data_IF_306746656670
#
_entry.id   IF_306746656670
#
_cell.length_a   1.000
_cell.length_b   1.000
_cell.length_c   1.000
_cell.angle_alpha   90.00
_cell.angle_beta   90.00
_cell.angle_gamma   90.00
#
_symmetry.space_group_name_H-M   'P 1'
#
loop_
_entity.id
_entity.type
_entity.pdbx_description
1 polymer ?
#
# COMPACT_ATOMS: atom_id res chain seq x y z
N UNK A 1 12.13 14.75 41.24
CA UNK A 1 12.80 14.33 39.57
C UNK A 1 12.07 13.22 39.04
N UNK A 2 11.12 14.07 38.20
CA UNK A 2 10.14 13.20 37.61
C UNK A 2 10.43 13.54 35.98
N UNK A 3 10.93 13.16 35.27
CA UNK A 3 10.90 13.93 33.79
C UNK A 3 11.89 12.45 33.07
N UNK A 4 11.46 11.36 33.34
CA UNK A 4 11.96 10.01 32.26
C UNK A 4 11.27 9.57 31.38
N UNK A 5 9.84 9.89 31.72
CA UNK A 5 8.87 9.02 30.47
C UNK A 5 8.06 9.51 29.83
N UNK A 6 8.95 10.96 28.92
CA UNK A 6 8.23 11.31 27.67
C UNK A 6 8.52 11.31 26.23
N UNK A 7 9.72 10.71 26.30
CA UNK A 7 9.98 9.90 25.10
C UNK A 7 10.32 9.18 24.28
N UNK A 8 9.12 8.36 24.85
CA UNK A 8 8.79 6.69 24.39
C UNK A 8 7.68 6.73 23.31
N UNK A 9 7.01 7.60 22.92
CA UNK A 9 5.73 7.61 22.18
C UNK A 9 5.58 7.94 20.51
N UNK A 10 6.63 8.75 20.04
CA UNK A 10 6.66 9.72 19.10
C UNK A 10 6.75 9.22 17.78
N UNK A 11 7.22 7.28 18.03
CA UNK A 11 7.59 6.41 16.48
C UNK A 11 6.53 5.46 16.09
N UNK A 12 5.43 5.22 16.89
CA UNK A 12 4.72 4.68 17.02
C UNK A 12 3.14 4.96 16.04
N UNK A 13 2.96 6.38 16.07
CA UNK A 13 2.07 7.05 14.80
C UNK A 13 2.33 6.86 13.74
N UNK A 14 3.52 6.99 12.97
CA UNK A 14 3.82 6.85 11.46
C UNK A 14 3.46 5.40 10.68
N UNK A 15 3.26 4.68 11.19
CA UNK A 15 3.06 3.00 10.87
C UNK A 15 1.61 2.91 10.75
N UNK A 16 0.85 3.31 11.59
CA UNK A 16 -0.83 3.13 11.98
C UNK A 16 -0.87 3.90 10.79
N UNK A 17 -0.72 5.51 10.47
CA UNK A 17 -1.35 6.94 9.48
C UNK A 17 -1.33 5.84 8.37
N UNK A 18 -0.02 4.86 7.74
CA UNK A 18 0.06 4.46 6.45
C UNK A 18 -0.60 3.56 6.31
N UNK A 19 -0.85 2.60 7.66
CA UNK A 19 -2.04 1.38 7.25
C UNK A 19 -3.04 1.88 7.12
N UNK A 20 -3.72 2.92 7.86
CA UNK A 20 -5.05 3.60 7.54
C UNK A 20 -5.19 4.28 6.58
N UNK A 21 -4.24 5.13 5.92
CA UNK A 21 -4.34 5.49 4.48
C UNK A 21 -4.23 4.51 3.13
N UNK A 22 -3.59 3.41 3.35
CA UNK A 22 -3.92 2.20 2.39
C UNK A 22 -4.93 1.73 2.75
N UNK A 23 -5.69 1.74 3.99
CA UNK A 23 -6.89 0.87 3.84
C UNK A 23 -8.25 1.87 3.28
N UNK A 24 -7.75 3.19 3.46
CA UNK A 24 -8.71 4.16 2.94
C UNK A 24 -8.45 4.22 1.13
N UNK A 25 -7.55 4.32 0.71
CA UNK A 25 -7.66 4.03 -0.53
C UNK A 25 -7.82 2.56 -1.02
N UNK A 26 -7.59 1.54 -0.42
CA UNK A 26 -8.45 0.35 -1.01
C UNK A 26 -9.85 0.30 -1.04
N UNK A 27 -10.50 0.70 -0.17
CA UNK A 27 -11.77 1.23 -0.13
C UNK A 27 -12.40 1.83 -1.09
N UNK A 28 -12.07 3.03 -1.63
CA UNK A 28 -11.73 4.29 -2.45
C UNK A 28 -11.76 3.37 -3.66
N UNK A 29 -10.72 2.81 -3.71
CA UNK A 29 -10.61 1.95 -5.36
C UNK A 29 -11.89 0.49 -5.34
N UNK A 30 -12.16 0.37 -4.61
CA UNK A 30 -13.45 -0.80 -4.79
C UNK A 30 -14.16 0.02 -5.03
N UNK A 31 -14.89 0.94 -4.48
CA UNK A 31 -16.16 1.28 -4.44
C UNK A 31 -16.28 2.13 -5.96
N UNK A 32 -15.27 2.68 -6.31
CA UNK A 32 -14.93 3.19 -7.76
C UNK A 32 -15.41 2.28 -8.92
N UNK A 33 -14.73 0.97 -8.53
CA UNK A 33 -14.74 0.04 -9.50
C UNK A 33 -15.56 -1.16 -9.25
N UNK A 34 -16.55 -1.04 -8.38
CA UNK A 34 -17.80 -1.51 -8.43
C UNK A 34 -17.19 -2.82 -8.03
N UNK A 35 -16.11 -3.21 -6.80
CA UNK A 35 -15.71 -4.31 -6.00
C UNK A 35 -16.85 -4.74 -4.96
N UNK A 36 -17.22 -5.92 -4.81
CA UNK A 36 -17.73 -6.03 -3.86
C UNK A 36 -17.45 -6.16 -2.27
N UNK A 37 -17.58 -5.67 -1.29
CA UNK A 37 -17.05 -6.01 0.28
C UNK A 37 -15.90 -6.99 0.68
N UNK A 38 -16.84 -7.77 0.07
CA UNK A 38 -15.89 -9.47 0.69
C UNK A 38 -15.10 -9.91 -0.40
N UNK A 39 -14.76 -9.38 -1.98
CA UNK A 39 -13.84 -9.16 -2.89
C UNK A 39 -12.63 -8.35 -1.91
N UNK A 40 -13.00 -7.31 -1.72
CA UNK A 40 -11.87 -6.59 -1.00
C UNK A 40 -11.10 -6.93 0.31
N UNK A 41 -12.30 -7.79 1.13
CA UNK A 41 -11.70 -8.15 2.27
C UNK A 41 -11.05 -9.49 2.09
N UNK A 42 -11.39 -10.63 1.36
CA UNK A 42 -10.23 -11.75 0.47
C UNK A 42 -9.14 -10.79 -0.02
N UNK A 43 -9.23 -9.76 -0.80
CA UNK A 43 -7.85 -9.32 -0.99
C UNK A 43 -6.97 -9.37 0.13
N UNK A 44 -7.47 -8.19 1.06
CA UNK A 44 -6.80 -7.66 2.00
C UNK A 44 -6.68 -9.05 3.20
N UNK A 45 -7.69 -10.25 3.34
CA UNK A 45 -7.07 -10.96 4.34
C UNK A 45 -6.26 -12.06 4.37
N UNK A 46 -6.42 -12.63 2.64
CA UNK A 46 -5.50 -13.71 1.79
C UNK A 46 -4.39 -13.78 0.46
N UNK A 47 -4.46 -12.56 -0.13
CA UNK A 47 -3.76 -12.11 -0.85
C UNK A 47 -4.77 -13.00 -2.03
N UNK A 48 -5.81 -13.85 -2.22
CA UNK A 48 -6.05 -14.05 -3.05
C UNK A 48 -7.04 -13.39 -4.17
N UNK A 49 -6.55 -12.84 -5.06
CA UNK A 49 -7.00 -12.13 -6.39
C UNK A 49 -8.13 -12.46 -7.37
N UNK A 50 -9.20 -12.11 -7.33
CA UNK A 50 -9.57 -12.00 -9.14
C UNK A 50 -8.96 -11.81 -10.19
N UNK A 51 -9.18 -12.63 -11.21
CA UNK A 51 -8.56 -12.48 -12.62
C UNK A 51 -8.47 -10.99 -12.63
N UNK A 52 -7.37 -10.78 -13.80
CA UNK A 52 -6.48 -9.66 -13.58
C UNK A 52 -7.46 -8.64 -14.80
N UNK A 53 -8.16 -9.03 -15.45
CA UNK A 53 -9.51 -8.45 -16.37
C UNK A 53 -10.40 -7.74 -15.33
N UNK A 54 -10.68 -7.94 -14.61
CA UNK A 54 -11.53 -7.33 -13.17
C UNK A 54 -10.78 -6.65 -12.46
N UNK A 55 -9.21 -6.79 -12.34
CA UNK A 55 -8.47 -6.34 -11.08
C UNK A 55 -7.88 -4.95 -11.86
N UNK A 56 -7.82 -5.01 -13.22
CA UNK A 56 -6.65 -3.91 -13.97
C UNK A 56 -7.35 -2.63 -13.39
N UNK A 57 -8.46 -2.28 -13.22
CA UNK A 57 -8.90 -0.39 -13.22
C UNK A 57 -8.66 -0.66 -11.67
N UNK A 58 -8.87 -1.63 -10.52
CA UNK A 58 -8.79 -1.36 -9.33
C UNK A 58 -7.22 -1.48 -9.05
N UNK A 59 -6.26 -2.37 -9.65
CA UNK A 59 -4.71 -1.76 -9.79
C UNK A 59 -4.25 -0.60 -10.19
N UNK A 60 -5.02 0.21 -11.26
CA UNK A 60 -5.02 1.18 -12.09
C UNK A 60 -4.90 2.19 -10.48
N UNK A 61 -6.11 2.33 -10.34
CA UNK A 61 -6.87 3.03 -8.96
C UNK A 61 -5.55 3.26 -7.74
N UNK A 62 -5.36 1.76 -7.40
CA UNK A 62 -4.28 1.77 -6.36
C UNK A 62 -3.12 2.36 -6.61
N UNK A 63 -2.81 2.31 -7.74
CA UNK A 63 -1.18 2.59 -8.38
C UNK A 63 -1.36 3.85 -8.17
N UNK A 64 -2.29 4.97 -8.69
CA UNK A 64 -2.57 6.18 -8.74
C UNK A 64 -2.56 6.64 -7.77
N UNK A 65 -3.39 6.17 -6.56
CA UNK A 65 -3.70 6.66 -4.95
C UNK A 65 -2.24 6.75 -4.27
N UNK A 66 -1.32 5.47 -4.53
CA UNK A 66 0.33 5.46 -3.96
C UNK A 66 1.13 6.47 -4.67
N UNK A 67 1.02 6.95 -5.60
CA UNK A 67 1.99 8.08 -6.32
C UNK A 67 2.76 7.10 -7.13
N UNK A 68 2.76 5.73 -7.59
CA UNK A 68 3.35 4.89 -8.44
C UNK A 68 3.14 4.99 -9.60
N UNK A 69 2.22 6.20 -10.01
CA UNK A 69 2.07 6.16 -11.74
C UNK A 69 2.32 8.01 -11.20
N UNK A 70 3.06 8.45 -12.57
CA UNK A 70 3.06 9.80 -12.29
C UNK A 70 1.85 10.39 -13.50
N UNK A 71 1.83 11.49 -13.63
CA UNK A 71 0.82 12.31 -14.43
C UNK A 71 1.22 12.25 -16.21
N UNK A 72 2.75 11.64 -16.26
CA UNK A 72 2.88 11.41 -17.48
C UNK A 72 2.77 10.12 -18.21
N UNK A 73 2.38 9.31 -16.88
CA UNK A 73 1.55 7.35 -17.05
C UNK A 73 2.78 6.67 -16.96
N UNK A 74 4.02 7.36 -16.46
CA UNK A 74 5.11 6.58 -16.27
C UNK A 74 5.03 5.88 -14.78
N UNK A 75 5.91 4.96 -14.46
CA UNK A 75 5.88 4.32 -13.34
C UNK A 75 6.82 4.67 -12.16
N UNK A 76 6.83 5.55 -10.93
CA UNK A 76 7.40 6.01 -9.98
C UNK A 76 8.19 5.13 -8.87
N UNK A 77 9.58 4.31 -9.21
CA UNK A 77 9.40 3.38 -8.31
C UNK A 77 9.49 2.97 -6.90
N UNK A 78 10.02 4.57 -6.05
CA UNK A 78 10.14 4.67 -4.87
C UNK A 78 9.38 4.27 -3.94
N UNK A 79 7.35 4.59 -4.48
CA UNK A 79 6.65 4.55 -3.50
C UNK A 79 6.33 2.80 -3.91
N UNK A 80 6.45 2.23 -4.85
CA UNK A 80 6.61 0.71 -4.93
C UNK A 80 7.80 0.18 -3.94
N UNK A 81 8.97 0.34 -4.14
CA UNK A 81 9.97 0.09 -3.26
C UNK A 81 9.80 0.31 -1.66
N UNK A 82 8.70 1.60 -1.04
CA UNK A 82 7.88 1.41 0.11
C UNK A 82 6.99 0.52 0.33
N UNK A 83 6.08 0.27 -0.35
CA UNK A 83 5.08 -1.13 -0.28
C UNK A 83 6.14 -2.22 -0.43
N UNK A 84 7.19 -2.67 -1.03
CA UNK A 84 7.83 -3.98 -0.93
C UNK A 84 8.38 -4.11 0.23
N UNK A 85 8.88 -3.03 0.85
CA UNK A 85 9.61 -3.04 2.06
C UNK A 85 8.61 -2.89 3.51
N UNK A 86 7.43 -2.59 3.43
CA UNK A 86 6.61 -2.74 4.16
C UNK A 86 5.58 -3.97 4.07
N UNK A 87 5.39 -5.37 2.96
CA UNK A 87 5.74 -6.27 2.94
C UNK A 87 6.18 -7.21 3.02
N UNK A 88 7.53 -7.36 2.80
CA UNK A 88 8.64 -7.83 3.14
C UNK A 88 9.83 -7.46 4.14
N UNK A 89 9.55 -6.91 5.43
CA UNK A 89 10.12 -6.39 6.34
C UNK A 89 12.25 -7.11 6.28
N UNK A 90 12.07 -7.68 5.97
CA UNK A 90 13.32 -8.77 5.48
C UNK A 90 14.26 -8.41 4.25
N UNK A 91 13.57 -7.74 3.00
CA UNK A 91 14.09 -7.55 1.64
C UNK A 91 14.94 -5.68 1.90
N UNK A 92 15.87 -5.86 1.52
CA UNK A 92 16.36 -4.39 1.19
C UNK A 92 16.19 -3.69 0.08
N UNK A 93 16.29 -2.40 -0.13
CA UNK A 93 16.07 -2.04 -1.20
C UNK A 93 16.05 -2.44 -3.01
N UNK A 94 17.37 -2.82 -3.20
CA UNK A 94 18.02 -3.54 -3.83
C UNK A 94 17.27 -4.52 -4.13
N UNK A 95 16.93 -5.77 -3.34
CA UNK A 95 16.01 -6.73 -3.48
C UNK A 95 14.69 -6.01 -4.09
N UNK A 96 14.03 -5.74 -3.36
CA UNK A 96 12.59 -4.73 -4.28
C UNK A 96 12.90 -3.89 -5.41
N UNK A 97 14.11 -3.27 -5.61
CA UNK A 97 13.89 -2.99 -6.95
C UNK A 97 13.99 -3.32 -8.22
N UNK A 98 14.68 -5.52 -7.44
CA UNK A 98 14.80 -6.05 -8.53
C UNK A 98 13.65 -6.31 -9.04
N UNK A 99 12.31 -6.31 -8.25
CA UNK A 99 10.99 -7.13 -8.63
C UNK A 99 10.46 -6.12 -9.30
N UNK A 100 11.21 -4.71 -9.63
CA UNK A 100 10.25 -4.10 -10.34
C UNK A 100 10.98 -4.53 -11.84
N UNK A 101 11.93 -4.49 -12.31
CA UNK A 101 12.33 -5.07 -13.48
C UNK A 101 11.81 -6.20 -13.99
#
# INVERSE_FOLDING_TARGET
IAFVLLLGVSLQTSAKDDEEQMARNLMSCAEQEGLSKDAVKEIASTGKRPEYSVMKCFDKCMMEKVGAVGPDGKVNEAPLIGLCLIKYPKMDESKCAKLLK
#
